data_IF_107936438082
#
_entry.id   IF_107936438082
#
_cell.length_a   1.000
_cell.length_b   1.000
_cell.length_c   1.000
_cell.angle_alpha   90.00
_cell.angle_beta   90.00
_cell.angle_gamma   90.00
#
_symmetry.space_group_name_H-M   'P 1'
#
loop_
_entity.id
_entity.type
_entity.pdbx_description
1 polymer ?
#
# COMPACT_ATOMS: atom_id res chain seq x y z
N UNK A 1 24.09 3.74 -11.22
CA UNK A 1 23.95 2.72 -10.58
C UNK A 1 23.38 2.36 -9.82
N UNK A 2 23.70 2.94 -8.42
CA UNK A 2 22.72 3.03 -7.25
C UNK A 2 21.12 3.51 -7.73
N UNK A 3 20.56 4.48 -8.21
CA UNK A 3 19.33 4.42 -8.67
C UNK A 3 19.09 3.35 -9.52
N UNK A 4 19.42 2.39 -10.70
CA UNK A 4 18.70 1.55 -11.36
C UNK A 4 19.47 0.38 -10.24
N UNK A 5 19.83 0.20 -9.42
CA UNK A 5 19.48 -1.32 -8.43
C UNK A 5 18.87 -0.91 -7.38
N UNK A 6 18.34 0.60 -6.97
CA UNK A 6 17.04 0.80 -6.09
C UNK A 6 15.87 0.42 -6.92
N UNK A 7 15.67 0.61 -8.36
CA UNK A 7 14.39 0.39 -9.00
C UNK A 7 14.11 -0.46 -9.48
N UNK A 8 15.40 -1.76 -9.43
CA UNK A 8 15.26 -3.89 -9.23
C UNK A 8 14.87 -3.65 -8.42
N UNK A 9 15.62 -3.77 -6.97
CA UNK A 9 15.04 -4.18 -5.93
C UNK A 9 13.60 -3.77 -5.51
N UNK A 10 13.20 -2.22 -5.65
CA UNK A 10 12.11 -1.60 -5.27
C UNK A 10 10.62 -2.40 -6.88
N UNK A 11 10.72 -2.78 -7.31
CA UNK A 11 10.33 -3.41 -9.02
C UNK A 11 9.51 -1.49 -9.33
N UNK A 12 10.02 -0.95 -8.83
CA UNK A 12 9.33 1.16 -9.36
C UNK A 12 9.99 1.20 -10.54
N UNK A 13 9.65 0.90 -11.80
CA UNK A 13 10.21 1.16 -12.97
C UNK A 13 9.75 2.89 -13.44
N UNK A 14 9.07 3.62 -12.84
CA UNK A 14 8.82 4.77 -13.07
C UNK A 14 9.62 6.07 -12.73
N UNK A 15 10.55 6.32 -11.97
CA UNK A 15 11.37 6.94 -12.17
C UNK A 15 12.89 6.51 -13.21
N UNK A 16 13.06 5.51 -13.89
CA UNK A 16 14.20 5.20 -14.83
C UNK A 16 13.47 6.24 -15.96
N UNK A 17 12.07 6.15 -16.50
CA UNK A 17 11.35 6.67 -17.08
C UNK A 17 12.00 8.67 -17.29
N UNK A 18 11.68 8.86 -16.00
CA UNK A 18 12.15 10.29 -15.38
C UNK A 18 13.34 10.95 -15.85
N UNK A 19 14.34 9.89 -15.76
CA UNK A 19 15.76 10.19 -15.79
C UNK A 19 16.43 10.05 -16.97
N UNK A 20 15.55 9.01 -18.48
CA UNK A 20 15.76 9.54 -19.23
C UNK A 20 16.49 10.55 -20.42
N UNK A 21 15.48 11.57 -20.00
CA UNK A 21 16.08 12.91 -20.77
C UNK A 21 17.15 13.49 -20.10
N UNK A 22 17.28 13.19 -19.13
CA UNK A 22 18.39 13.95 -17.82
C UNK A 22 19.83 13.67 -18.69
N UNK A 23 19.40 12.13 -19.26
CA UNK A 23 20.61 11.11 -19.01
C UNK A 23 20.91 11.20 -20.76
N UNK A 24 19.75 11.47 -21.62
CA UNK A 24 20.07 11.58 -23.01
C UNK A 24 20.92 13.21 -23.40
N UNK A 25 20.40 14.05 -22.70
CA UNK A 25 20.66 15.64 -22.74
C UNK A 25 22.25 15.65 -21.84
N UNK A 26 22.82 14.98 -21.29
CA UNK A 26 24.01 15.33 -20.78
C UNK A 26 24.91 13.88 -21.78
N UNK A 27 24.70 12.97 -22.35
CA UNK A 27 25.30 12.27 -23.44
C UNK A 27 25.31 13.20 -24.75
N UNK A 28 24.28 13.83 -24.96
CA UNK A 28 24.48 14.81 -26.09
C UNK A 28 25.00 15.99 -26.47
N UNK A 29 25.30 16.48 -25.06
CA UNK A 29 26.15 17.69 -24.75
C UNK A 29 27.71 16.84 -24.58
N UNK A 30 27.99 16.08 -24.39
CA UNK A 30 29.53 15.24 -24.30
C UNK A 30 29.94 14.84 -25.71
N UNK A 31 29.03 14.43 -26.44
CA UNK A 31 28.95 14.32 -28.08
C UNK A 31 29.50 15.56 -28.71
N UNK A 32 28.98 16.63 -28.93
CA UNK A 32 28.87 17.82 -29.43
C UNK A 32 30.26 18.09 -29.09
N UNK A 33 30.56 18.16 -27.72
CA UNK A 33 31.94 18.75 -27.64
C UNK A 33 33.14 17.81 -27.64
N UNK A 34 32.78 16.49 -28.20
CA UNK A 34 33.64 15.26 -28.30
C UNK A 34 34.56 15.50 -29.75
N UNK A 35 35.22 15.34 -30.15
CA UNK A 35 36.56 15.04 -31.39
C UNK A 35 35.48 14.03 -32.45
N UNK A 36 34.81 12.94 -31.91
CA UNK A 36 34.13 11.85 -32.43
C UNK A 36 33.63 12.08 -34.03
N UNK A 37 34.15 11.39 -35.04
CA UNK A 37 33.70 11.56 -36.49
C UNK A 37 32.34 11.83 -36.78
N UNK A 38 31.63 11.08 -36.64
CA UNK A 38 30.49 11.06 -36.66
C UNK A 38 29.22 11.43 -35.68
N UNK A 39 29.76 12.46 -34.52
CA UNK A 39 28.77 13.31 -34.06
C UNK A 39 27.33 13.32 -34.28
N UNK A 40 27.10 14.17 -35.79
CA UNK A 40 25.72 14.35 -35.88
C UNK A 40 24.91 13.23 -36.10
N UNK A 41 25.39 12.15 -37.07
CA UNK A 41 24.98 10.62 -36.81
C UNK A 41 24.48 10.18 -35.77
N UNK A 42 25.48 10.11 -34.46
CA UNK A 42 24.91 9.86 -33.27
C UNK A 42 23.94 10.48 -32.83
N UNK A 43 24.08 11.85 -32.86
CA UNK A 43 23.07 12.64 -32.34
C UNK A 43 21.59 12.58 -32.91
N UNK A 44 21.44 12.47 -33.98
CA UNK A 44 20.13 11.77 -34.88
C UNK A 44 19.76 10.56 -34.21
N UNK A 45 20.57 9.14 -34.12
CA UNK A 45 20.42 8.09 -33.67
C UNK A 45 19.51 8.00 -31.84
N UNK A 46 19.96 9.52 -31.09
CA UNK A 46 19.95 9.27 -29.64
C UNK A 46 18.65 9.62 -29.86
N UNK A 47 18.56 11.22 -30.42
CA UNK A 47 17.04 12.30 -30.33
C UNK A 47 16.16 10.97 -31.09
N UNK A 48 16.21 9.99 -32.20
CA UNK A 48 15.10 9.46 -32.27
C UNK A 48 14.98 8.03 -31.26
N UNK A 49 15.95 7.60 -30.74
CA UNK A 49 15.76 6.98 -29.69
C UNK A 49 15.42 7.44 -28.43
N UNK A 50 15.31 8.54 -28.19
CA UNK A 50 14.33 9.80 -26.97
C UNK A 50 13.29 9.59 -26.97
N UNK A 51 12.93 9.81 -28.78
CA UNK A 51 11.49 10.17 -28.98
C UNK A 51 10.78 8.77 -28.97
N UNK A 52 11.40 7.30 -29.13
CA UNK A 52 10.41 6.21 -29.29
C UNK A 52 9.86 6.31 -27.96
N UNK A 53 11.39 6.20 -26.88
CA UNK A 53 11.08 5.60 -25.57
C UNK A 53 9.90 6.80 -25.05
N UNK A 54 10.23 8.25 -25.51
CA UNK A 54 8.70 8.74 -24.39
C UNK A 54 7.66 8.63 -25.00
N UNK A 55 7.56 8.01 -26.33
CA UNK A 55 6.40 7.47 -27.29
C UNK A 55 5.75 6.41 -26.29
N UNK A 56 6.36 5.81 -26.00
CA UNK A 56 6.50 4.39 -25.59
C UNK A 56 5.89 4.34 -24.18
N UNK A 57 6.72 5.72 -23.05
CA UNK A 57 6.17 6.11 -21.91
C UNK A 57 4.98 6.56 -21.84
N UNK A 58 4.54 7.33 -22.50
CA UNK A 58 3.35 8.33 -22.98
C UNK A 58 1.99 7.20 -23.09
N UNK A 59 2.14 6.19 -24.01
CA UNK A 59 1.48 5.01 -23.99
C UNK A 59 1.23 4.48 -23.19
N UNK A 60 2.56 3.73 -21.94
CA UNK A 60 2.21 3.45 -20.83
C UNK A 60 1.69 4.13 -19.70
N UNK A 61 2.07 4.87 -19.62
CA UNK A 61 1.60 5.88 -18.29
C UNK A 61 1.35 7.10 -18.39
N UNK A 62 0.05 7.04 -19.11
CA UNK A 62 -1.38 8.14 -19.83
C UNK A 62 -1.64 8.12 -18.26
N UNK A 63 -2.93 9.24 -18.15
CA UNK A 63 -3.74 9.47 -17.63
C UNK A 63 -4.85 7.75 -17.20
N UNK A 64 -4.95 7.40 -17.92
CA UNK A 64 -6.10 6.27 -17.83
C UNK A 64 -5.23 4.60 -17.06
N UNK A 65 -3.72 4.92 -17.15
CA UNK A 65 -3.07 4.13 -16.76
C UNK A 65 -4.33 3.57 -15.11
N UNK A 66 -4.20 2.23 -15.06
CA UNK A 66 -4.77 1.81 -13.72
C UNK A 66 -3.38 0.93 -13.38
N UNK A 67 -3.49 0.71 -11.73
CA UNK A 67 -2.60 0.00 -11.23
C UNK A 67 -2.77 -1.83 -11.69
N UNK A 68 -1.74 -2.56 -11.79
CA UNK A 68 -1.85 -4.02 -11.79
C UNK A 68 -3.26 -4.63 -11.67
N UNK A 69 -3.31 -4.40 -10.57
CA UNK A 69 -4.57 -4.89 -9.77
C UNK A 69 -6.29 -4.38 -10.04
N UNK A 70 -6.20 -3.26 -11.08
CA UNK A 70 -7.29 -2.46 -11.27
C UNK A 70 -7.46 -2.69 -12.91
N UNK A 71 -6.28 -3.14 -13.46
CA UNK A 71 -6.38 -3.01 -15.23
C UNK A 71 -7.48 -3.52 -15.70
N UNK A 72 -8.43 -4.32 -15.10
CA UNK A 72 -9.54 -5.25 -15.57
C UNK A 72 -10.82 -4.62 -14.89
N UNK A 73 -10.23 -3.07 -14.41
CA UNK A 73 -11.81 -2.60 -13.84
C UNK A 73 -11.84 -1.22 -14.55
N UNK A 74 -13.83 -1.54 -14.60
CA UNK A 74 -13.91 0.18 -15.45
C UNK A 74 -14.78 1.06 -14.22
N UNK A 75 -14.16 1.61 -15.09
CA UNK A 75 -14.70 3.03 -13.94
C UNK A 75 -16.40 3.18 -13.62
N UNK A 76 -17.06 2.53 -14.36
CA UNK A 76 -18.87 2.25 -13.49
C UNK A 76 -18.36 1.53 -12.68
N UNK A 77 -17.71 0.32 -12.14
CA UNK A 77 -17.47 -0.62 -11.22
C UNK A 77 -17.10 0.24 -10.13
N UNK A 78 -16.68 1.39 -9.98
CA UNK A 78 -15.87 2.24 -9.21
C UNK A 78 -17.42 3.25 -8.76
N UNK A 79 -17.29 3.12 -6.93
CA UNK A 79 -17.95 4.67 -6.18
C UNK A 79 -16.88 5.81 -5.83
N UNK A 80 -17.32 6.59 -5.64
CA UNK A 80 -16.70 8.09 -5.22
C UNK A 80 -16.34 7.71 -3.80
N UNK A 81 -15.23 8.10 -3.11
CA UNK A 81 -14.82 7.49 -2.26
C UNK A 81 -15.37 8.79 -1.09
N UNK A 82 -15.48 9.66 -1.21
CA UNK A 82 -17.09 11.11 -0.69
C UNK A 82 -18.20 10.12 0.16
N UNK A 83 -18.12 8.80 -0.36
CA UNK A 83 -19.02 8.14 0.54
C UNK A 83 -18.88 7.11 1.68
N UNK A 84 -17.39 7.41 1.95
CA UNK A 84 -16.66 6.57 3.23
C UNK A 84 -16.46 7.77 3.98
N UNK A 85 -15.48 8.89 3.56
CA UNK A 85 -15.34 9.71 4.11
C UNK A 85 -15.26 10.88 3.17
N UNK A 86 -15.42 12.67 3.63
CA UNK A 86 -15.30 13.34 2.70
C UNK A 86 -14.47 13.97 2.63
N UNK A 87 -13.00 13.62 2.96
CA UNK A 87 -11.58 13.73 3.09
C UNK A 87 -10.98 12.99 1.38
N UNK A 88 -11.92 11.98 1.05
CA UNK A 88 -11.57 11.01 0.05
C UNK A 88 -12.16 11.34 -1.65
N UNK A 89 -12.75 12.39 -1.17
CA UNK A 89 -13.79 12.97 -2.54
C UNK A 89 -12.77 13.18 -3.59
N UNK A 90 -13.39 13.03 -5.00
CA UNK A 90 -12.43 12.82 -6.20
C UNK A 90 -11.58 11.25 -6.50
N UNK A 91 -11.45 10.79 -5.15
CA UNK A 91 -11.19 9.30 -5.44
C UNK A 91 -11.90 8.63 -5.72
N UNK A 92 -11.29 7.62 -6.78
CA UNK A 92 -12.25 6.48 -7.34
C UNK A 92 -12.01 5.35 -6.49
N UNK A 93 -12.78 4.81 -5.64
CA UNK A 93 -12.76 3.67 -4.85
C UNK A 93 -13.21 2.01 -5.63
N UNK A 94 -12.24 0.97 -5.67
CA UNK A 94 -12.43 0.00 -5.56
C UNK A 94 -11.24 -1.16 -4.81
N UNK A 95 -11.97 -2.01 -4.57
CA UNK A 95 -10.79 -3.04 -3.97
C UNK A 95 -11.22 -4.61 -4.63
N UNK A 96 -10.23 -4.64 -5.35
CA UNK A 96 -9.99 -5.67 -6.42
C UNK A 96 -10.21 -7.43 -5.56
N UNK A 97 -9.80 -7.25 -4.14
CA UNK A 97 -9.77 -7.65 -3.16
C UNK A 97 -11.02 -8.20 -2.48
N UNK A 98 -12.08 -7.77 -2.55
CA UNK A 98 -13.15 -7.81 -2.05
C UNK A 98 -14.35 -8.40 -2.97
N UNK A 99 -14.75 -9.34 -2.66
CA UNK A 99 -15.77 -10.33 -3.67
C UNK A 99 -17.22 -9.49 -3.39
N UNK A 100 -17.59 -8.84 -3.82
CA UNK A 100 -18.85 -7.75 -3.58
C UNK A 100 -18.94 -6.28 -4.48
N UNK A 101 -19.62 -5.53 -4.63
CA UNK A 101 -19.87 -4.49 -4.83
C UNK A 101 -19.33 -3.44 -3.95
N UNK A 102 -18.63 -2.40 -4.53
CA UNK A 102 -17.78 -1.42 -4.06
C UNK A 102 -19.23 -0.83 -3.09
N UNK A 103 -20.68 -0.31 -3.43
CA UNK A 103 -21.32 -0.09 -2.58
C UNK A 103 -21.44 -0.88 -1.15
N UNK A 104 -20.99 -1.95 -1.36
CA UNK A 104 -21.64 -2.75 0.16
C UNK A 104 -20.38 -2.84 1.18
N UNK A 105 -19.08 -3.21 0.33
CA UNK A 105 -18.18 -2.70 1.10
C UNK A 105 -17.38 -1.00 1.54
N UNK A 106 -18.14 -0.08 1.08
CA UNK A 106 -18.64 1.22 1.64
C UNK A 106 -19.71 1.18 2.52
N UNK A 107 -20.45 0.66 2.66
CA UNK A 107 -21.59 0.35 3.70
C UNK A 107 -20.81 -0.29 4.95
N UNK A 108 -19.93 -1.26 4.80
CA UNK A 108 -19.19 -1.94 5.74
C UNK A 108 -18.39 -1.04 6.45
N UNK A 109 -17.63 -0.06 5.67
CA UNK A 109 -16.24 0.92 5.96
C UNK A 109 -16.95 1.90 7.15
N UNK A 110 -18.36 2.10 6.20
CA UNK A 110 -19.19 2.97 7.31
C UNK A 110 -19.79 3.05 8.48
N UNK A 111 -19.80 1.48 8.95
CA UNK A 111 -20.18 0.47 9.99
C UNK A 111 -19.04 0.67 10.71
N UNK A 112 -17.68 0.27 10.02
CA UNK A 112 -16.34 0.13 10.77
C UNK A 112 -16.19 1.35 11.68
N UNK A 113 -15.68 2.96 10.79
CA UNK A 113 -15.54 3.91 11.20
C UNK A 113 -16.18 4.44 12.52
N UNK A 114 -17.85 4.56 11.76
CA UNK A 114 -19.21 4.46 13.23
C UNK A 114 -18.80 3.84 14.60
N UNK A 115 -18.36 2.38 14.52
CA UNK A 115 -18.33 1.81 15.71
C UNK A 115 -16.75 2.45 16.23
N UNK A 116 -15.78 2.42 15.43
CA UNK A 116 -14.08 3.09 16.14
C UNK A 116 -14.36 4.12 16.48
N UNK A 117 -15.08 5.28 16.09
CA UNK A 117 -15.42 6.62 16.63
C UNK A 117 -16.35 6.26 18.26
N UNK A 118 -17.27 5.55 17.90
CA UNK A 118 -18.26 5.46 19.45
C UNK A 118 -17.95 4.58 20.58
N UNK A 119 -17.60 3.52 19.86
CA UNK A 119 -17.21 2.38 21.25
C UNK A 119 -15.96 1.95 21.65
N UNK A 120 -15.29 2.69 20.96
CA UNK A 120 -13.50 1.93 21.62
C UNK A 120 -12.92 3.77 22.24
N UNK A 121 -12.00 2.94 22.63
CA UNK A 121 -10.49 4.22 23.80
C UNK A 121 -9.83 4.15 22.49
N UNK A 122 -9.22 5.38 23.20
CA UNK A 122 -7.60 5.44 22.25
C UNK A 122 -6.37 4.63 22.52
N UNK A 123 -6.83 3.38 23.03
CA UNK A 123 -5.48 2.08 23.42
C UNK A 123 -6.39 1.45 22.44
N UNK A 124 -6.56 1.36 21.70
CA UNK A 124 -6.48 0.40 20.74
C UNK A 124 -5.11 0.09 19.45
N UNK A 125 -5.33 -1.22 19.01
CA UNK A 125 -4.25 -1.69 17.70
C UNK A 125 -5.42 -2.24 16.62
N UNK A 126 -5.45 -1.25 15.64
CA UNK A 126 -6.18 -2.42 14.63
C UNK A 126 -5.04 -3.17 14.10
N UNK A 127 -5.05 -4.32 12.98
CA UNK A 127 -4.74 -5.28 12.05
C UNK A 127 -5.77 -5.36 10.91
N UNK A 128 -5.46 -4.57 9.73
CA UNK A 128 -6.12 -4.62 8.72
C UNK A 128 -5.57 -3.91 7.42
N UNK A 129 -5.82 -4.18 6.42
CA UNK A 129 -5.27 -3.45 5.03
C UNK A 129 -5.88 -2.44 5.02
N UNK A 130 -7.03 -1.77 5.50
CA UNK A 130 -7.42 -0.34 5.58
C UNK A 130 -6.89 0.42 6.24
N UNK A 131 -5.53 0.66 6.15
CA UNK A 131 -4.79 1.68 6.88
C UNK A 131 -5.03 3.37 6.96
N UNK A 132 -6.13 3.56 5.62
CA UNK A 132 -6.66 4.79 5.82
C UNK A 132 -7.67 5.37 6.98
N UNK A 133 -7.84 4.34 7.27
CA UNK A 133 -8.93 4.23 8.50
C UNK A 133 -8.37 5.07 9.64
N UNK A 134 -6.75 5.01 10.01
CA UNK A 134 -6.32 5.73 10.87
C UNK A 134 -5.83 7.69 10.44
N UNK A 135 -6.51 7.38 9.17
CA UNK A 135 -6.53 8.94 8.62
C UNK A 135 -7.93 9.61 8.28
N UNK A 136 -9.34 9.11 8.55
CA UNK A 136 -10.52 9.20 8.80
C UNK A 136 -11.52 9.25 9.77
N UNK A 137 -10.68 8.31 10.75
CA UNK A 137 -11.42 8.30 12.49
C UNK A 137 -10.87 9.48 13.03
N UNK A 138 -11.22 9.23 13.78
CA UNK A 138 -10.93 10.72 15.12
C UNK A 138 -9.97 10.03 16.40
N UNK A 139 -9.31 8.46 15.64
CA UNK A 139 -8.56 8.10 16.69
C UNK A 139 -7.06 7.47 16.52
N UNK A 140 -6.73 7.38 17.32
CA UNK A 140 -5.39 6.68 16.69
C UNK A 140 -5.26 4.78 16.83
N UNK A 141 -5.25 4.17 15.76
CA UNK A 141 -5.89 3.11 15.67
C UNK A 141 -4.22 2.26 15.57
N UNK A 142 -3.34 2.89 15.85
CA UNK A 142 -1.99 2.12 16.26
C UNK A 142 -1.22 0.91 15.37
N UNK A 143 -2.15 0.91 14.01
CA UNK A 143 -1.40 -0.25 13.35
C UNK A 143 -0.44 -0.32 13.09
N UNK A 144 0.08 -2.08 13.47
CA UNK A 144 1.17 -2.66 13.77
C UNK A 144 2.15 -2.67 12.61
N UNK A 145 1.87 -2.16 11.42
CA UNK A 145 2.40 -2.49 10.12
C UNK A 145 1.46 -2.06 9.00
N UNK A 146 2.32 -1.46 7.58
CA UNK A 146 1.57 -0.97 6.86
C UNK A 146 0.69 -1.80 5.71
N UNK A 147 0.97 -2.95 5.67
CA UNK A 147 0.07 -4.13 5.51
C UNK A 147 -0.30 -5.28 5.89
N UNK A 148 -1.12 -5.92 5.73
CA UNK A 148 -1.33 -7.60 6.31
C UNK A 148 -1.48 -8.81 5.25
N UNK A 149 -0.44 -9.67 4.78
CA UNK A 149 -0.87 -10.81 3.96
C UNK A 149 -0.38 -11.79 4.75
N UNK A 150 -1.66 -12.90 4.51
CA UNK A 150 -1.91 -14.41 4.51
C UNK A 150 -0.23 -14.92 4.95
N UNK A 151 1.09 -14.96 3.94
CA UNK A 151 2.19 -15.45 3.73
C UNK A 151 2.71 -14.99 4.93
N UNK A 152 2.41 -14.60 6.08
CA UNK A 152 3.53 -13.85 7.10
C UNK A 152 4.65 -12.83 6.53
N UNK A 153 4.47 -12.33 5.18
CA UNK A 153 5.53 -11.66 4.97
C UNK A 153 5.74 -9.82 6.12
N UNK A 154 3.98 -9.54 6.34
CA UNK A 154 4.27 -7.91 6.51
C UNK A 154 4.17 -8.31 8.37
N UNK A 155 3.56 -9.77 8.51
CA UNK A 155 3.12 -10.28 10.10
C UNK A 155 4.23 -11.41 9.97
N UNK A 156 5.63 -11.46 10.03
CA UNK A 156 6.11 -13.42 10.34
C UNK A 156 5.89 -13.77 11.02
N UNK A 157 5.41 -14.86 10.67
CA UNK A 157 5.38 -16.14 11.36
C UNK A 157 6.09 -16.99 12.12
N UNK A 158 6.61 -17.73 13.07
CA UNK A 158 7.19 -18.73 13.57
C UNK A 158 7.94 -19.65 12.52
N UNK A 159 8.91 -19.70 12.50
CA UNK A 159 10.27 -19.93 11.32
C UNK A 159 10.55 -19.00 10.02
N UNK A 160 9.96 -17.88 10.30
CA UNK A 160 10.72 -16.48 9.72
C UNK A 160 11.69 -15.89 10.27
N UNK A 161 12.56 -15.83 9.75
CA UNK A 161 13.76 -15.40 10.22
C UNK A 161 14.19 -13.71 11.18
N UNK A 162 12.64 -13.33 10.72
CA UNK A 162 12.21 -11.58 11.56
C UNK A 162 11.00 -12.17 12.35
N UNK A 163 10.82 -13.19 12.41
CA UNK A 163 9.89 -13.23 13.45
C UNK A 163 10.36 -12.68 15.31
N UNK A 164 11.07 -13.32 15.63
CA UNK A 164 11.94 -12.77 16.89
C UNK A 164 12.23 -11.14 17.03
N UNK A 165 12.49 -10.96 16.37
CA UNK A 165 12.10 -9.31 16.09
C UNK A 165 10.93 -8.52 15.69
N UNK A 166 10.02 -8.68 15.38
CA UNK A 166 8.90 -8.45 15.05
C UNK A 166 8.00 -9.11 16.28
N UNK A 167 8.01 -10.05 16.68
CA UNK A 167 6.84 -9.83 18.33
C UNK A 167 7.90 -9.42 19.44
N UNK A 168 9.09 -9.19 19.32
CA UNK A 168 9.68 -8.45 20.72
C UNK A 168 9.06 -6.54 20.15
N UNK A 169 9.17 -6.69 18.86
CA UNK A 169 8.55 -4.99 18.19
C UNK A 169 7.06 -4.89 19.04
N UNK A 170 6.02 -6.23 18.72
CA UNK A 170 4.46 -5.85 18.55
C UNK A 170 4.45 -5.92 20.09
N UNK A 171 5.02 -6.75 20.96
CA UNK A 171 4.82 -6.61 22.48
C UNK A 171 5.00 -5.56 23.31
N UNK A 172 6.56 -4.50 22.53
CA UNK A 172 6.58 -3.23 23.52
C UNK A 172 5.92 -2.26 22.20
N UNK A 173 5.30 -2.28 21.74
CA UNK A 173 4.45 -1.54 20.94
C UNK A 173 2.84 -1.46 21.66
N UNK A 174 2.87 -2.68 21.90
CA UNK A 174 1.18 -2.96 23.23
C UNK A 174 1.68 -2.05 24.56
N UNK A 175 2.47 -2.52 25.76
CA UNK A 175 3.38 -2.12 26.50
C UNK A 175 3.12 -0.73 26.31
N UNK A 176 4.06 -0.15 25.71
CA UNK A 176 4.81 1.65 25.01
C UNK A 176 3.41 2.57 24.84
N UNK A 177 2.16 2.08 24.33
CA UNK A 177 1.11 2.28 23.87
C UNK A 177 0.25 2.09 24.78
N UNK A 178 0.21 1.22 26.05
CA UNK A 178 -1.04 0.67 27.14
C UNK A 178 -2.50 0.40 25.72
N UNK A 179 -1.69 -0.53 24.73
CA UNK A 179 -3.10 -0.74 24.16
C UNK A 179 -3.62 -2.36 25.48
N UNK A 180 -5.07 -2.37 24.98
CA UNK A 180 -5.66 -2.88 25.58
C UNK A 180 -6.78 -3.83 25.01
N UNK A 181 -7.08 -3.36 23.67
CA UNK A 181 -7.57 -4.27 23.03
C UNK A 181 -7.37 -4.26 21.45
N UNK A 182 -7.05 -4.99 20.62
CA UNK A 182 -6.62 -5.83 19.56
C UNK A 182 -8.22 -5.99 18.34
N UNK A 183 -7.89 -5.52 17.65
CA UNK A 183 -9.21 -5.33 16.61
C UNK A 183 -8.92 -6.32 15.21
N UNK A 184 -9.76 -6.71 14.86
CA UNK A 184 -9.76 -7.61 12.96
C UNK A 184 -10.81 -7.40 12.66
N UNK A 185 -10.85 -7.05 11.65
CA UNK A 185 -11.88 -6.52 11.15
C UNK A 185 -12.54 -8.10 10.12
N UNK A 186 -13.57 -8.55 10.09
CA UNK A 186 -14.07 -9.85 10.15
C UNK A 186 -14.18 -10.30 8.03
N UNK A 187 -14.45 -9.35 7.73
CA UNK A 187 -14.92 -9.59 6.29
C UNK A 187 -13.66 -9.35 5.01
N UNK A 188 -12.35 -8.99 6.18
CA UNK A 188 -10.80 -9.06 5.39
C UNK A 188 -10.48 -10.51 5.40
N UNK A 189 -11.13 -11.53 6.12
CA UNK A 189 -10.92 -12.78 6.06
C UNK A 189 -9.33 -13.19 6.59
N UNK A 190 -8.75 -11.96 7.96
CA UNK A 190 -7.52 -12.57 8.18
C UNK A 190 -7.56 -13.04 9.45
N UNK A 191 -6.55 -14.04 9.25
CA UNK A 191 -6.59 -15.48 10.21
C UNK A 191 -6.14 -14.95 12.02
N UNK A 192 -7.27 -14.50 12.68
CA UNK A 192 -7.24 -13.35 13.79
C UNK A 192 -6.54 -14.09 14.84
N UNK A 193 -6.64 -15.84 14.42
CA UNK A 193 -5.28 -16.53 15.62
C UNK A 193 -3.90 -16.66 15.12
N UNK A 194 -3.88 -15.70 14.32
CA UNK A 194 -2.07 -15.24 13.97
C UNK A 194 -1.46 -14.43 15.43
N UNK A 195 -2.33 -14.09 16.63
CA UNK A 195 -1.90 -13.30 17.30
C UNK A 195 -1.15 -14.05 18.46
N UNK A 196 -1.50 -15.81 18.75
CA UNK A 196 -1.32 -16.48 19.37
C UNK A 196 0.40 -16.97 19.13
N UNK A 197 1.10 -16.57 18.01
CA UNK A 197 2.00 -16.40 17.92
C UNK A 197 3.12 -15.34 18.53
N UNK A 198 2.36 -14.07 19.20
CA UNK A 198 2.91 -12.97 19.68
C UNK A 198 2.57 -12.85 21.14
N UNK A 199 1.19 -13.33 20.93
CA UNK A 199 0.46 -13.54 22.50
C UNK A 199 0.01 -14.54 22.82
N UNK A 200 0.83 -15.18 24.09
CA UNK A 200 0.36 -16.07 24.95
C UNK A 200 -1.22 -16.23 25.21
N UNK A 201 -1.84 -17.48 24.49
CA UNK A 201 -3.32 -17.39 24.75
C UNK A 201 -4.12 -17.48 25.99
N UNK A 202 -3.18 -17.70 26.81
CA UNK A 202 -3.99 -17.62 28.21
C UNK A 202 -4.10 -16.04 28.73
N UNK A 203 -3.35 -15.40 27.84
CA UNK A 203 -3.15 -13.87 28.50
C UNK A 203 -4.33 -12.94 27.54
N UNK A 204 -5.13 -13.48 26.86
CA UNK A 204 -6.48 -12.69 25.92
C UNK A 204 -7.58 -13.74 25.66
N UNK A 205 -8.64 -12.71 25.65
CA UNK A 205 -9.62 -13.70 25.61
C UNK A 205 -10.47 -13.08 24.00
N UNK A 206 -11.08 -13.68 22.87
CA UNK A 206 -11.15 -13.19 21.67
C UNK A 206 -12.58 -13.03 21.91
N UNK A 207 -13.63 -11.63 21.66
CA UNK A 207 -14.83 -11.66 21.50
C UNK A 207 -15.31 -11.35 20.04
N UNK A 208 -16.23 -11.80 19.70
CA UNK A 208 -16.88 -11.92 18.38
C UNK A 208 -17.98 -11.06 18.43
N UNK A 209 -18.25 -9.50 17.93
CA UNK A 209 -18.94 -8.93 17.08
C UNK A 209 -19.74 -9.02 15.68
N UNK A 210 -20.54 -8.17 15.34
CA UNK A 210 -21.06 -8.44 14.29
C UNK A 210 -19.78 -8.01 13.01
N UNK A 211 -18.68 -6.89 13.10
CA UNK A 211 -18.18 -6.79 12.44
C UNK A 211 -16.74 -7.11 12.50
N UNK A 212 -16.42 -7.01 14.47
CA UNK A 212 -14.93 -7.32 14.39
C UNK A 212 -15.07 -8.93 15.35
N UNK A 213 -13.24 -8.94 14.87
CA UNK A 213 -13.07 -9.80 16.52
C UNK A 213 -12.20 -8.75 17.01
N UNK A 214 -12.44 -8.76 18.12
CA UNK A 214 -11.85 -8.12 19.54
C UNK A 214 -11.07 -8.52 20.58
N UNK A 215 -9.58 -8.56 20.43
CA UNK A 215 -9.04 -9.33 21.77
C UNK A 215 -7.82 -8.49 22.51
N UNK A 216 -9.03 -9.16 23.97
CA UNK A 216 -8.97 -8.30 24.76
C UNK A 216 -7.98 -8.88 26.05
#
# INVERSE_FOLDING_TARGET
IILIFHQVMSKNQIYIYFLIPIIFGLLESEIIESKIKFKKHISIVLIFALIIITIKYHVRYNENRKFHELNKIQLNETDDGSKIHKSLTGIKWKNPFYNGNSSDEIEILNKVQNILDSEFEDKIMIISNYLFLDSITNKNLNSPSRAFTIDGTTMPIPGNKHFKFYKSFLQKKIIKKNINQIIFIKHENMPKEIISNYIRKECYNIKDSEIFYIIE
#
